data_IF_430813269549
#
_entry.id   IF_430813269549
#
_cell.length_a   1.000
_cell.length_b   1.000
_cell.length_c   1.000
_cell.angle_alpha   90.00
_cell.angle_beta   90.00
_cell.angle_gamma   90.00
#
_symmetry.space_group_name_H-M   'P 1'
#
loop_
_entity.id
_entity.type
_entity.pdbx_description
1 polymer ?
#
# COMPACT_ATOMS: atom_id res chain seq x y z
N UNK A 1 7.91 -24.89 -12.64
CA UNK A 1 6.82 -25.33 -11.87
C UNK A 1 6.70 -23.91 -11.35
N UNK A 2 5.05 -22.90 -11.36
CA UNK A 2 4.92 -21.73 -10.90
C UNK A 2 5.01 -22.08 -9.07
N UNK A 3 6.18 -21.35 -8.24
CA UNK A 3 6.41 -21.25 -7.15
C UNK A 3 5.05 -20.53 -6.53
N UNK A 4 3.97 -21.53 -5.31
CA UNK A 4 3.21 -20.78 -4.47
C UNK A 4 4.18 -19.41 -4.27
N UNK A 5 3.83 -17.79 -4.31
CA UNK A 5 4.45 -17.06 -3.66
C UNK A 5 3.64 -16.64 -2.23
N UNK A 6 3.76 -17.13 -1.18
CA UNK A 6 2.76 -16.46 -0.21
C UNK A 6 2.40 -15.24 -0.01
N UNK A 7 1.41 -14.66 -0.03
CA UNK A 7 0.50 -13.55 0.39
C UNK A 7 1.55 -12.58 0.72
N UNK A 8 1.99 -12.86 1.96
CA UNK A 8 3.18 -11.79 2.26
C UNK A 8 4.59 -11.50 2.21
N UNK A 9 5.09 -12.97 0.76
CA UNK A 9 6.05 -13.07 0.01
C UNK A 9 5.57 -11.63 -0.74
N UNK A 10 4.17 -11.92 -1.62
CA UNK A 10 3.76 -10.59 -2.52
C UNK A 10 3.47 -9.43 -1.90
N UNK A 11 2.44 -9.41 -0.71
CA UNK A 11 2.78 -8.05 -0.26
C UNK A 11 4.69 -7.32 -0.02
N UNK A 12 4.88 -7.71 0.49
CA UNK A 12 6.20 -7.40 0.58
C UNK A 12 7.49 -6.88 -0.60
N UNK A 13 7.26 -7.61 -1.98
CA UNK A 13 7.39 -7.21 -2.69
C UNK A 13 6.68 -6.26 -3.73
N UNK A 14 6.07 -6.10 -3.56
CA UNK A 14 4.79 -4.93 -3.71
C UNK A 14 5.41 -3.51 -2.88
N UNK A 15 5.12 -3.41 -1.56
CA UNK A 15 5.86 -2.24 -1.01
C UNK A 15 7.01 -2.14 -0.75
N UNK A 16 8.05 -2.64 -1.61
CA UNK A 16 9.19 -2.69 -1.64
C UNK A 16 10.06 -1.98 -3.10
N UNK A 17 8.66 -2.29 -4.08
CA UNK A 17 8.60 -1.79 -5.83
C UNK A 17 8.16 -0.36 -5.53
N UNK A 18 7.20 0.15 -4.55
CA UNK A 18 6.75 1.23 -4.62
C UNK A 18 7.87 2.13 -3.61
N UNK A 19 7.84 1.68 -2.43
CA UNK A 19 9.11 2.17 -1.48
C UNK A 19 10.07 2.85 -2.40
N UNK A 20 10.84 2.10 -3.42
CA UNK A 20 11.98 2.34 -4.18
C UNK A 20 11.56 3.64 -5.24
N UNK A 21 10.11 3.51 -5.58
CA UNK A 21 9.40 4.35 -6.53
C UNK A 21 9.20 6.25 -5.29
N UNK A 22 8.82 6.02 -4.53
CA UNK A 22 8.17 7.20 -3.58
C UNK A 22 9.16 7.42 -2.51
N UNK A 23 11.07 7.36 -2.97
CA UNK A 23 11.98 7.74 -2.25
C UNK A 23 12.06 8.95 -1.95
N UNK A 24 11.49 9.65 -3.01
CA UNK A 24 11.72 11.50 -2.79
C UNK A 24 10.50 12.14 -2.02
N UNK A 25 9.65 11.27 -1.66
CA UNK A 25 8.54 11.47 -1.03
C UNK A 25 8.76 11.81 0.01
N UNK A 26 9.24 12.85 1.02
CA UNK A 26 8.89 12.74 2.65
C UNK A 26 7.70 12.57 3.32
N UNK A 27 7.88 11.44 4.40
CA UNK A 27 6.47 11.92 5.18
C UNK A 27 6.30 13.08 5.99
N UNK A 28 5.08 13.57 5.99
CA UNK A 28 4.49 14.42 6.91
C UNK A 28 4.57 14.13 8.28
N UNK A 29 5.33 14.98 8.75
CA UNK A 29 5.42 15.19 10.19
C UNK A 29 4.65 14.56 11.31
N UNK A 30 3.40 14.85 10.97
CA UNK A 30 2.26 14.47 11.78
C UNK A 30 1.51 13.01 11.15
N UNK A 31 2.13 12.96 9.97
CA UNK A 31 1.61 11.43 9.41
C UNK A 31 1.92 10.20 10.25
N UNK A 32 0.89 8.88 10.72
CA UNK A 32 1.47 8.24 11.54
C UNK A 32 2.05 6.78 10.25
N UNK A 33 1.60 7.28 9.33
CA UNK A 33 2.10 6.01 8.04
C UNK A 33 3.29 6.86 7.18
N UNK A 34 3.79 6.28 6.07
CA UNK A 34 4.63 6.79 5.40
C UNK A 34 4.04 6.91 3.66
N UNK A 35 4.21 7.89 2.90
CA UNK A 35 3.48 7.46 1.76
C UNK A 35 3.45 6.17 0.96
N UNK A 36 4.55 5.59 0.82
CA UNK A 36 4.51 4.46 0.33
C UNK A 36 3.85 3.25 1.40
N UNK A 37 3.17 3.26 2.01
CA UNK A 37 2.49 2.55 2.70
C UNK A 37 1.45 2.54 2.75
N UNK A 38 0.60 3.96 2.29
CA UNK A 38 -0.61 4.67 2.20
C UNK A 38 -1.22 3.93 0.58
N UNK A 39 0.00 3.99 -0.28
CA UNK A 39 -0.19 3.53 -1.33
C UNK A 39 -0.59 1.97 -1.56
N UNK A 40 0.52 1.28 -0.77
CA UNK A 40 0.40 0.04 -0.88
C UNK A 40 -0.69 -0.48 -0.42
N UNK A 41 -1.60 0.09 0.53
CA UNK A 41 -2.60 -0.86 0.89
C UNK A 41 -3.82 -0.22 0.45
N UNK A 42 -3.48 1.05 -0.48
CA UNK A 42 -4.91 1.25 -1.85
C UNK A 42 -4.43 0.68 -2.86
N UNK A 43 -3.17 0.38 -3.57
CA UNK A 43 -3.29 -0.90 -4.40
C UNK A 43 -3.94 -2.34 -4.15
N UNK A 44 -3.47 -2.81 -2.73
CA UNK A 44 -4.08 -4.24 -2.43
C UNK A 44 -5.91 -4.20 -2.16
N UNK A 45 -6.34 -3.05 -1.56
CA UNK A 45 -7.85 -2.75 -1.77
C UNK A 45 -8.47 -2.50 -3.25
N UNK A 46 -7.40 -2.08 -4.02
CA UNK A 46 -8.42 -2.07 -5.34
C UNK A 46 -8.06 -3.39 -6.39
N UNK A 47 -7.20 -3.98 -5.98
CA UNK A 47 -6.54 -5.77 -6.35
C UNK A 47 -7.56 -6.61 -5.41
N UNK A 48 -7.78 -6.40 -4.56
CA UNK A 48 -8.93 -7.62 -3.41
C UNK A 48 -10.23 -6.93 -4.20
N UNK A 49 -10.68 -6.17 -4.98
CA UNK A 49 -11.81 -5.63 -5.68
C UNK A 49 -13.01 -4.64 -4.83
N UNK A 50 -12.32 -4.52 -3.60
CA UNK A 50 -13.25 -4.08 -2.76
C UNK A 50 -13.33 -2.41 -3.30
N UNK A 51 -14.72 -2.21 -2.96
CA UNK A 51 -14.97 -0.64 -3.48
C UNK A 51 -14.14 0.38 -2.47
N UNK A 52 -14.04 1.25 -3.62
CA UNK A 52 -13.10 2.55 -3.65
C UNK A 52 -13.97 3.31 -1.89
N UNK A 53 -15.14 3.36 -1.69
CA UNK A 53 -15.76 4.18 -0.72
C UNK A 53 -15.13 3.94 0.85
N UNK A 54 -14.76 2.96 1.01
CA UNK A 54 -14.44 2.01 1.91
C UNK A 54 -12.94 2.59 2.54
N UNK A 55 -11.97 2.48 1.62
CA UNK A 55 -10.81 3.15 1.23
C UNK A 55 -10.73 4.56 1.40
N UNK A 56 -11.81 4.84 0.96
CA UNK A 56 -11.09 6.42 0.62
C UNK A 56 -12.23 7.24 2.49
N UNK A 57 -13.10 6.28 2.80
CA UNK A 57 -13.74 6.73 4.17
C UNK A 57 -12.91 6.25 5.21
N UNK A 58 -11.64 5.55 5.34
CA UNK A 58 -10.87 4.90 6.26
C UNK A 58 -9.88 6.09 5.96
N UNK A 59 -9.44 6.49 4.54
CA UNK A 59 -8.21 7.69 4.48
C UNK A 59 -8.80 8.70 5.22
N UNK A 60 -9.72 9.81 5.11
CA UNK A 60 -10.19 10.65 5.82
C UNK A 60 -10.92 10.61 7.48
N UNK A 61 -10.66 9.20 8.23
CA UNK A 61 -10.37 9.45 9.09
C UNK A 61 -9.41 9.21 10.08
N UNK A 62 -7.85 8.81 9.36
CA UNK A 62 -6.91 9.25 9.61
C UNK A 62 -6.20 10.48 9.15
#
# INVERSE_FOLDING_TARGET
MPKFMPTEDFIIQLFCMIDDQMKDVKKHSQSNLYPSEIVTIGILFAMKGMGERKFYRWLKGN
#
